data_IF_995630637926
#
_entry.id   IF_995630637926
#
_cell.length_a   1.000
_cell.length_b   1.000
_cell.length_c   1.000
_cell.angle_alpha   90.00
_cell.angle_beta   90.00
_cell.angle_gamma   90.00
#
_symmetry.space_group_name_H-M   'P 1'
#
loop_
_entity.id
_entity.type
_entity.pdbx_description
1 polymer ?
#
# COMPACT_ATOMS: atom_id res chain seq x y z
N UNK A 1 56.20 69.48 -18.67
CA UNK A 1 57.54 68.75 -18.34
C UNK A 1 57.70 66.99 -18.61
N UNK A 2 58.89 66.32 -19.27
CA UNK A 2 58.80 65.08 -19.49
C UNK A 2 59.63 64.12 -18.61
N UNK A 3 59.34 63.54 -17.67
CA UNK A 3 60.54 62.14 -17.86
C UNK A 3 59.52 60.78 -18.11
N UNK A 4 59.90 60.01 -18.60
CA UNK A 4 60.93 58.98 -18.79
C UNK A 4 61.51 58.39 -17.49
N UNK A 5 61.39 56.91 -17.20
CA UNK A 5 60.88 56.18 -18.52
C UNK A 5 59.79 54.97 -17.78
N UNK A 6 60.08 53.81 -17.88
CA UNK A 6 60.35 52.84 -18.34
C UNK A 6 59.76 51.76 -18.78
N UNK A 7 60.22 50.16 -18.56
CA UNK A 7 59.95 49.15 -19.90
C UNK A 7 59.36 47.81 -18.16
N UNK A 8 58.86 46.78 -19.10
CA UNK A 8 57.95 45.45 -18.79
C UNK A 8 58.75 44.60 -17.89
N UNK A 9 58.52 44.29 -16.52
CA UNK A 9 58.53 42.36 -16.76
C UNK A 9 57.31 42.07 -16.34
N UNK A 10 57.84 40.24 -16.87
CA UNK A 10 56.40 39.52 -17.34
C UNK A 10 56.71 38.73 -15.63
N UNK A 11 55.51 38.30 -15.12
CA UNK A 11 55.50 37.34 -13.91
C UNK A 11 54.06 37.14 -13.65
N UNK A 12 53.71 36.19 -14.29
CA UNK A 12 52.74 35.41 -13.74
C UNK A 12 52.60 34.37 -12.45
N UNK A 13 51.63 34.70 -11.43
CA UNK A 13 51.18 33.88 -10.57
C UNK A 13 49.98 33.35 -10.44
N UNK A 14 49.45 32.11 -10.63
CA UNK A 14 48.38 32.16 -11.03
C UNK A 14 47.51 30.95 -9.42
N UNK A 15 47.02 32.20 -8.96
CA UNK A 15 46.54 31.46 -7.71
C UNK A 15 45.05 31.29 -8.49
N UNK A 16 45.12 29.92 -8.78
CA UNK A 16 43.83 29.22 -9.29
C UNK A 16 43.67 28.53 -7.57
N UNK A 17 42.64 29.23 -6.97
CA UNK A 17 41.73 29.52 -5.74
C UNK A 17 40.73 27.70 -6.13
N UNK A 18 40.77 26.77 -6.63
CA UNK A 18 40.00 25.25 -6.41
C UNK A 18 39.13 25.21 -5.42
N UNK A 19 38.65 25.82 -5.02
CA UNK A 19 37.15 25.58 -4.06
C UNK A 19 36.13 24.88 -5.25
N UNK A 20 37.28 23.69 -5.72
CA UNK A 20 36.14 22.39 -5.74
C UNK A 20 35.77 21.82 -4.97
N UNK A 21 34.45 22.69 -4.19
CA UNK A 21 33.64 21.77 -3.76
C UNK A 21 33.12 20.54 -4.20
N UNK A 22 33.55 19.30 -4.21
CA UNK A 22 32.76 18.10 -5.03
C UNK A 22 31.54 17.98 -4.49
N UNK A 23 30.60 18.60 -5.36
CA UNK A 23 29.31 18.14 -5.90
C UNK A 23 29.00 16.87 -6.06
N UNK A 24 29.36 15.77 -4.46
CA UNK A 24 29.50 14.39 -4.55
C UNK A 24 27.98 13.97 -4.96
N UNK A 25 27.80 13.13 -5.68
CA UNK A 25 26.76 12.97 -7.17
C UNK A 25 25.65 12.52 -5.72
N UNK A 26 24.42 13.39 -5.10
CA UNK A 26 23.80 12.98 -4.47
C UNK A 26 22.97 11.52 -5.41
N UNK A 27 23.26 10.15 -4.64
CA UNK A 27 22.97 9.11 -5.54
C UNK A 27 21.48 9.19 -5.71
N UNK A 28 21.13 9.34 -6.78
CA UNK A 28 19.67 9.52 -6.96
C UNK A 28 19.44 7.83 -6.97
N UNK A 29 19.29 7.36 -5.44
CA UNK A 29 18.16 5.97 -5.95
C UNK A 29 17.24 6.27 -5.82
N UNK A 30 16.79 5.54 -7.01
CA UNK A 30 15.31 5.58 -7.68
C UNK A 30 15.53 4.57 -6.59
N UNK A 31 13.66 4.66 -6.68
CA UNK A 31 12.70 4.20 -5.82
C UNK A 31 13.28 2.67 -6.46
N UNK A 32 13.36 2.00 -5.12
CA UNK A 32 14.13 -0.02 -5.22
C UNK A 32 12.65 -0.18 -5.99
N UNK A 33 12.18 -0.17 -7.35
CA UNK A 33 11.02 -1.26 -7.70
C UNK A 33 11.09 -2.52 -7.67
N UNK A 34 10.15 -3.05 -6.68
CA UNK A 34 10.00 -4.21 -6.32
C UNK A 34 10.23 -5.08 -7.67
N UNK A 35 10.61 -5.97 -7.46
CA UNK A 35 10.60 -6.83 -8.83
C UNK A 35 9.60 -7.77 -8.63
N UNK A 36 8.62 -7.90 -8.16
CA UNK A 36 7.29 -8.79 -8.24
C UNK A 36 6.22 -7.38 -8.37
N UNK A 37 5.43 -8.15 -9.63
CA UNK A 37 4.23 -7.44 -9.79
C UNK A 37 3.35 -8.35 -9.58
N UNK A 38 1.70 -7.51 -8.93
CA UNK A 38 0.25 -8.20 -9.04
C UNK A 38 -0.50 -7.96 -10.50
N UNK A 39 -1.32 -8.76 -10.82
CA UNK A 39 -2.11 -8.46 -11.81
C UNK A 39 -3.35 -9.12 -11.63
N UNK A 40 -4.78 -8.49 -12.00
CA UNK A 40 -5.81 -9.06 -11.70
C UNK A 40 -6.19 -9.80 -12.71
N UNK A 41 -6.51 -11.20 -12.12
CA UNK A 41 -7.46 -12.32 -13.13
C UNK A 41 -8.29 -12.09 -13.57
N UNK A 42 -8.74 -10.97 -14.66
CA UNK A 42 -10.29 -10.87 -14.81
C UNK A 42 -10.80 -12.28 -15.70
N UNK A 43 -10.44 -13.10 -15.44
CA UNK A 43 -11.14 -14.44 -16.28
C UNK A 43 -12.14 -14.89 -15.70
N UNK A 44 -12.13 -14.47 -14.11
CA UNK A 44 -13.49 -15.42 -13.05
C UNK A 44 -14.37 -14.49 -13.09
N UNK A 45 -15.77 -14.81 -13.07
CA UNK A 45 -16.77 -14.53 -12.78
C UNK A 45 -16.88 -14.60 -11.39
N UNK A 46 -18.07 -13.77 -10.09
CA UNK A 46 -17.46 -14.63 -9.05
C UNK A 46 -18.80 -15.74 -9.16
N UNK A 47 -18.90 -16.89 -8.60
CA UNK A 47 -19.15 -18.24 -8.44
C UNK A 47 -20.63 -17.80 -7.65
N UNK A 48 -20.66 -17.04 -6.56
CA UNK A 48 -21.63 -17.08 -5.29
C UNK A 48 -21.98 -15.54 -5.18
N UNK A 49 -23.58 -15.01 -4.83
CA UNK A 49 -23.83 -13.52 -4.78
C UNK A 49 -23.66 -12.62 -3.62
N UNK A 50 -23.37 -13.47 -2.81
CA UNK A 50 -23.21 -13.08 -1.95
C UNK A 50 -21.56 -12.89 -1.09
N UNK A 51 -20.16 -13.39 -2.09
CA UNK A 51 -19.11 -13.35 -1.99
C UNK A 51 -18.58 -12.56 -3.35
N UNK A 52 -17.79 -11.57 -3.03
CA UNK A 52 -16.87 -10.85 -3.47
C UNK A 52 -15.61 -11.47 -3.48
N UNK A 53 -15.14 -11.94 -4.98
CA UNK A 53 -13.29 -11.99 -4.70
C UNK A 53 -12.68 -11.63 -5.95
N UNK A 54 -11.38 -11.50 -5.73
CA UNK A 54 -10.73 -11.04 -6.20
C UNK A 54 -9.49 -12.22 -6.53
N UNK A 55 -8.86 -12.04 -7.67
CA UNK A 55 -7.67 -13.04 -7.70
C UNK A 55 -6.28 -12.96 -8.44
N UNK A 56 -5.24 -11.90 -7.81
CA UNK A 56 -4.17 -11.16 -8.65
C UNK A 56 -3.15 -12.75 -8.81
N UNK A 57 -2.65 -12.54 -10.11
CA UNK A 57 -1.54 -13.52 -10.44
C UNK A 57 -0.21 -12.70 -10.01
N UNK A 58 0.82 -12.75 -9.20
CA UNK A 58 2.01 -12.42 -9.01
C UNK A 58 3.24 -13.04 -9.50
N UNK A 59 4.21 -12.04 -10.10
CA UNK A 59 5.43 -12.42 -10.84
C UNK A 59 6.16 -12.11 -10.63
N UNK A 60 7.65 -12.32 -11.07
CA UNK A 60 8.90 -12.05 -10.27
C UNK A 60 9.19 -12.57 -9.19
N UNK A 61 10.01 -11.53 -8.22
CA UNK A 61 10.98 -11.87 -6.82
C UNK A 61 10.28 -11.07 -5.98
N UNK A 62 10.18 -11.18 -4.85
CA UNK A 62 10.85 -10.55 -3.70
C UNK A 62 12.10 -11.25 -3.02
N UNK A 63 12.91 -10.01 -2.39
CA UNK A 63 14.05 -10.03 -1.70
C UNK A 63 13.94 -9.82 0.36
N UNK A 64 13.02 -9.07 -0.06
CA UNK A 64 12.62 -8.52 1.41
C UNK A 64 11.25 -8.99 1.84
N UNK A 65 10.99 -9.25 2.89
CA UNK A 65 8.96 -9.82 3.41
C UNK A 65 7.83 -9.01 2.89
N UNK A 66 7.09 -8.82 2.81
CA UNK A 66 6.05 -8.40 2.40
C UNK A 66 4.38 -8.36 3.64
N UNK A 67 4.23 -7.63 3.97
CA UNK A 67 2.97 -8.08 5.57
C UNK A 67 1.79 -7.81 4.44
N UNK A 68 0.87 -8.53 4.18
CA UNK A 68 -0.66 -8.58 3.65
C UNK A 68 -1.56 -8.34 5.12
N UNK A 69 -1.91 -7.28 5.41
CA UNK A 69 -2.56 -6.95 6.59
C UNK A 69 -4.10 -6.75 6.52
N UNK A 70 -5.16 -7.46 7.03
CA UNK A 70 -6.69 -7.01 6.89
C UNK A 70 -6.93 -6.33 8.56
N UNK A 71 -7.11 -4.95 8.46
CA UNK A 71 -7.61 -3.92 9.49
C UNK A 71 -9.18 -3.72 8.93
N UNK A 72 -9.70 -3.42 10.06
CA UNK A 72 -11.07 -2.93 10.22
C UNK A 72 -10.90 -0.94 11.00
N UNK A 73 -11.40 -0.22 10.30
CA UNK A 73 -11.30 1.47 11.13
C UNK A 73 -12.42 1.50 11.63
N UNK A 74 -12.42 2.59 12.59
CA UNK A 74 -13.60 2.98 13.27
C UNK A 74 -13.53 4.78 13.37
N UNK A 75 -14.99 5.24 13.20
CA UNK A 75 -15.00 6.89 13.07
C UNK A 75 -14.52 7.24 14.52
N UNK A 76 -13.76 6.63 15.34
CA UNK A 76 -13.26 7.15 16.67
C UNK A 76 -11.67 6.86 16.35
N UNK A 77 -10.74 6.68 15.26
CA UNK A 77 -9.72 6.74 14.91
C UNK A 77 -9.22 5.00 15.40
N UNK A 78 -9.67 4.32 16.34
CA UNK A 78 -9.29 3.52 16.79
C UNK A 78 -9.39 2.18 15.44
N UNK A 79 -8.60 0.78 15.80
CA UNK A 79 -8.36 -0.02 14.34
C UNK A 79 -8.04 -1.24 15.34
N UNK A 80 -8.97 -2.44 14.44
CA UNK A 80 -9.28 -3.89 15.10
C UNK A 80 -8.47 -4.23 13.61
N UNK A 81 -6.77 -5.47 13.78
CA UNK A 81 -6.11 -5.48 13.13
C UNK A 81 -6.83 -7.62 13.27
N UNK A 82 -7.55 -8.11 12.03
CA UNK A 82 -7.91 -9.14 11.81
C UNK A 82 -7.21 -10.15 11.51
N UNK A 83 -5.77 -9.73 10.71
CA UNK A 83 -4.82 -10.68 10.53
C UNK A 83 -3.67 -9.93 9.99
N UNK A 84 -2.39 -10.28 9.82
CA UNK A 84 -1.02 -9.52 9.65
C UNK A 84 0.09 -11.19 9.27
N UNK A 85 -0.05 -10.82 7.41
CA UNK A 85 1.06 -12.52 7.62
C UNK A 85 1.84 -11.89 6.64
N UNK A 86 3.00 -12.80 6.51
CA UNK A 86 4.11 -12.53 6.02
C UNK A 86 4.77 -13.30 4.55
N UNK A 87 4.52 -12.74 4.06
CA UNK A 87 4.56 -13.27 2.22
C UNK A 87 6.40 -13.06 2.17
N UNK A 88 7.11 -14.54 2.04
CA UNK A 88 8.77 -14.36 2.51
C UNK A 88 9.28 -13.84 1.14
N UNK A 89 10.37 -13.90 1.36
CA UNK A 89 11.59 -13.84 0.19
C UNK A 89 11.49 -14.68 -0.79
N UNK A 90 11.33 -14.44 -2.09
CA UNK A 90 11.34 -15.74 -2.97
C UNK A 90 10.99 -15.32 -4.17
N UNK A 91 10.55 -16.69 -5.25
CA UNK A 91 10.20 -16.09 -6.73
C UNK A 91 8.52 -16.36 -6.87
N UNK A 92 8.36 -15.87 -7.52
CA UNK A 92 6.39 -16.19 -7.45
C UNK A 92 5.55 -16.43 -8.78
N UNK A 93 6.84 -16.22 -9.95
CA UNK A 93 5.91 -16.61 -11.01
C UNK A 93 4.88 -17.09 -11.52
N UNK A 94 3.22 -16.99 -11.23
CA UNK A 94 2.55 -17.69 -11.63
C UNK A 94 1.95 -17.55 -10.53
N UNK A 95 2.34 -17.79 -9.04
CA UNK A 95 1.27 -17.70 -7.75
C UNK A 95 0.41 -16.65 -7.62
N UNK A 96 -0.66 -17.17 -6.99
CA UNK A 96 -2.12 -16.00 -6.30
C UNK A 96 -2.27 -15.86 -5.17
N UNK A 97 -2.57 -15.02 -5.15
CA UNK A 97 -2.88 -13.99 -4.33
C UNK A 97 -4.35 -14.18 -4.65
N UNK A 98 -5.18 -14.54 -3.81
CA UNK A 98 -6.92 -14.64 -3.65
C UNK A 98 -7.18 -14.00 -2.53
N UNK A 99 -8.01 -13.23 -3.17
CA UNK A 99 -8.94 -12.31 -1.90
C UNK A 99 -10.18 -12.34 -1.65
N UNK A 100 -10.84 -12.33 -0.53
CA UNK A 100 -12.84 -12.83 -0.60
C UNK A 100 -13.18 -12.12 0.38
N UNK A 101 -14.42 -11.86 0.28
CA UNK A 101 -15.48 -11.20 1.07
C UNK A 101 -16.82 -11.37 1.10
N UNK A 102 -17.13 -11.74 2.33
CA UNK A 102 -18.81 -12.30 2.54
C UNK A 102 -19.38 -11.33 2.87
N UNK A 103 -20.80 -10.59 3.10
CA UNK A 103 -21.49 -10.32 4.04
C UNK A 103 -22.82 -10.57 4.23
N UNK A 104 -23.10 -10.90 5.29
CA UNK A 104 -24.92 -11.01 5.88
C UNK A 104 -25.62 -10.14 6.82
N UNK A 105 -26.39 -9.19 6.32
CA UNK A 105 -26.84 -8.47 7.16
C UNK A 105 -27.89 -9.43 7.91
N UNK A 106 -28.55 -10.10 7.14
CA UNK A 106 -29.82 -10.82 7.72
C UNK A 106 -29.23 -11.63 9.27
N UNK A 107 -28.09 -12.13 9.01
CA UNK A 107 -27.63 -13.20 9.81
C UNK A 107 -26.65 -11.92 10.64
N UNK A 108 -26.28 -10.84 10.25
CA UNK A 108 -25.13 -10.17 11.17
C UNK A 108 -23.91 -10.98 11.38
N UNK A 109 -23.26 -11.13 9.72
CA UNK A 109 -22.13 -12.73 9.52
C UNK A 109 -21.28 -11.62 8.83
N UNK A 110 -20.02 -11.12 9.17
CA UNK A 110 -19.28 -10.92 8.25
C UNK A 110 -17.81 -11.66 8.17
N UNK A 111 -17.47 -11.69 7.02
CA UNK A 111 -16.03 -12.77 6.91
C UNK A 111 -14.68 -12.16 5.68
N UNK A 112 -13.94 -12.32 6.16
CA UNK A 112 -13.17 -11.94 5.29
C UNK A 112 -11.91 -12.73 4.97
N UNK A 113 -11.09 -13.10 3.58
CA UNK A 113 -10.89 -14.29 3.13
C UNK A 113 -9.16 -13.83 2.22
N UNK A 114 -8.31 -14.70 2.90
CA UNK A 114 -7.25 -14.43 1.95
C UNK A 114 -6.34 -16.01 1.56
N UNK A 115 -5.94 -16.20 0.13
CA UNK A 115 -5.42 -17.46 -0.32
C UNK A 115 -3.57 -17.28 -0.44
N UNK A 116 -2.31 -17.56 -0.26
CA UNK A 116 -1.04 -17.00 -0.55
C UNK A 116 -0.61 -18.41 -1.07
N UNK A 117 -0.92 -19.50 -0.19
CA UNK A 117 -0.18 -21.04 -0.45
C UNK A 117 -1.55 -22.25 -1.52
N UNK A 118 -2.50 -21.66 -1.98
CA UNK A 118 -3.37 -22.62 -1.75
C UNK A 118 -4.36 -23.15 -0.89
N UNK A 119 -4.36 -22.27 0.27
CA UNK A 119 -5.16 -22.99 1.59
C UNK A 119 -5.80 -21.24 1.65
N UNK A 120 -7.36 -21.31 1.34
CA UNK A 120 -7.70 -20.21 1.54
C UNK A 120 -8.01 -19.60 3.50
N UNK A 121 -7.15 -18.97 4.05
CA UNK A 121 -7.67 -18.65 5.33
C UNK A 121 -9.17 -17.79 5.49
N UNK A 122 -9.60 -17.93 6.29
CA UNK A 122 -10.82 -17.10 6.46
C UNK A 122 -10.54 -16.54 8.00
N UNK A 123 -11.47 -15.26 8.24
CA UNK A 123 -11.47 -14.33 9.60
C UNK A 123 -12.97 -13.68 9.83
N UNK A 124 -13.28 -14.43 10.60
CA UNK A 124 -15.02 -14.28 10.30
C UNK A 124 -15.51 -13.41 11.71
N UNK A 125 -16.70 -12.47 12.06
CA UNK A 125 -17.34 -12.69 13.38
C UNK A 125 -18.78 -12.65 12.93
N UNK A 126 -19.92 -12.65 13.95
CA UNK A 126 -21.01 -12.26 13.77
C UNK A 126 -21.68 -11.80 15.10
N UNK A 127 -22.40 -10.68 14.68
CA UNK A 127 -22.93 -9.41 15.93
C UNK A 127 -24.52 -9.14 15.55
N UNK A 128 -25.09 -8.74 16.33
CA UNK A 128 -26.30 -8.38 16.19
C UNK A 128 -26.15 -6.33 15.70
N UNK A 129 -25.07 -6.37 15.81
CA UNK A 129 -24.32 -4.94 15.30
C UNK A 129 -24.03 -4.82 13.81
N UNK A 130 -23.49 -5.84 13.35
CA UNK A 130 -23.80 -6.02 11.84
C UNK A 130 -25.02 -6.28 11.31
N UNK A 131 -26.16 -6.34 11.43
CA UNK A 131 -27.66 -6.36 11.34
C UNK A 131 -27.78 -4.77 10.86
N UNK A 132 -27.12 -4.14 11.47
CA UNK A 132 -27.38 -2.56 11.12
C UNK A 132 -26.90 -1.75 10.16
N UNK A 133 -25.99 -2.65 9.52
CA UNK A 133 -25.01 -1.88 8.95
C UNK A 133 -25.49 -2.21 7.41
N UNK A 134 -25.38 -1.55 6.60
CA UNK A 134 -25.32 -1.67 5.12
C UNK A 134 -23.94 -1.49 4.51
N UNK A 135 -23.54 -1.92 3.44
CA UNK A 135 -22.55 -1.53 2.91
C UNK A 135 -22.47 -0.72 1.69
N UNK A 136 -21.34 -0.04 0.84
CA UNK A 136 -21.42 0.86 -0.38
C UNK A 136 -20.58 -0.33 -1.16
N UNK A 137 -20.73 -1.90 -1.23
CA UNK A 137 -19.67 -2.41 -2.00
C UNK A 137 -18.52 -2.69 -1.62
N UNK A 138 -17.62 -3.70 -2.15
CA UNK A 138 -16.61 -3.64 -2.31
C UNK A 138 -15.10 -3.69 -3.57
N UNK A 139 -14.73 -2.38 -3.18
CA UNK A 139 -13.80 -2.23 -3.94
C UNK A 139 -12.25 -3.38 -4.41
N UNK A 140 -11.98 -3.56 -5.30
CA UNK A 140 -10.31 -4.32 -5.38
C UNK A 140 -9.14 -3.47 -6.50
N UNK A 141 -8.24 -3.75 -6.16
CA UNK A 141 -7.47 -3.64 -7.09
C UNK A 141 -7.47 -3.82 -8.55
N UNK A 142 -7.95 -2.72 -9.90
CA UNK A 142 -8.35 -3.17 -10.78
C UNK A 142 -7.26 -3.44 -11.39
N UNK A 143 -6.23 -2.32 -11.68
CA UNK A 143 -4.67 -2.22 -12.41
C UNK A 143 -3.85 -3.30 -11.87
N UNK A 144 -2.46 -3.62 -12.64
CA UNK A 144 -1.21 -4.00 -12.57
C UNK A 144 -0.96 -3.11 -11.64
N UNK A 145 0.36 -3.60 -10.85
CA UNK A 145 0.73 -2.71 -9.58
C UNK A 145 1.99 -3.87 -9.30
N UNK A 146 3.28 -2.95 -8.97
CA UNK A 146 4.11 -3.19 -8.34
C UNK A 146 3.68 -2.79 -6.61
N UNK A 147 4.40 -3.41 -5.38
CA UNK A 147 4.26 -3.31 -3.92
C UNK A 147 5.00 -1.61 -3.59
N UNK A 148 4.42 -1.04 -3.14
CA UNK A 148 5.20 0.34 -2.37
C UNK A 148 5.29 0.09 -0.87
N UNK A 149 5.27 1.05 0.03
CA UNK A 149 5.61 1.19 1.60
C UNK A 149 4.03 0.69 1.64
N UNK A 150 2.93 1.27 0.91
CA UNK A 150 1.78 0.75 1.22
C UNK A 150 0.80 0.47 -0.22
N UNK A 151 0.33 -0.26 -0.75
CA UNK A 151 -0.93 -0.97 -1.13
C UNK A 151 -1.62 -1.30 -1.30
N UNK A 152 -2.80 -0.92 -1.56
CA UNK A 152 -4.46 -1.04 -0.91
C UNK A 152 -4.81 -1.84 -1.96
N UNK A 153 -5.62 -3.45 -1.55
CA UNK A 153 -5.36 -4.00 -2.51
C UNK A 153 -7.21 -4.13 -2.61
N UNK A 154 -8.00 -4.10 -1.32
CA UNK A 154 -9.65 -4.71 -1.34
C UNK A 154 -9.74 -3.19 -0.16
N UNK A 155 -10.85 -2.46 -0.71
CA UNK A 155 -11.42 -1.87 0.30
C UNK A 155 -13.16 -1.86 0.36
N UNK A 156 -13.56 -2.53 1.88
CA UNK A 156 -14.79 -2.60 2.04
C UNK A 156 -15.00 -0.75 3.07
N UNK A 157 -16.10 -0.95 2.46
CA UNK A 157 -17.15 0.97 3.27
C UNK A 157 -18.47 0.25 3.50
N UNK A 158 -18.73 0.47 4.98
CA UNK A 158 -20.28 0.39 5.44
C UNK A 158 -20.22 1.46 6.50
N UNK A 159 -21.88 1.32 6.56
CA UNK A 159 -22.66 2.53 7.52
C UNK A 159 -23.98 1.93 7.88
N UNK A 160 -24.49 2.52 9.67
CA UNK A 160 -25.74 2.00 9.99
C UNK A 160 -26.93 3.97 9.56
N UNK A 161 -25.74 4.74 8.74
CA UNK A 161 -26.93 5.62 8.21
C UNK A 161 -27.15 5.29 6.83
N UNK A 162 -28.60 6.34 6.45
CA UNK A 162 -29.43 5.52 5.14
C UNK A 162 -28.93 6.09 3.53
N UNK A 163 -27.72 6.51 4.19
CA UNK A 163 -26.59 7.26 3.15
C UNK A 163 -25.01 7.02 3.40
N UNK A 164 -24.05 6.93 2.58
CA UNK A 164 -22.83 6.87 2.53
C UNK A 164 -22.62 7.58 1.58
N UNK A 165 -21.06 8.81 1.92
CA UNK A 165 -20.50 9.50 0.88
C UNK A 165 -19.10 8.37 0.23
N UNK A 166 -19.35 8.13 -0.90
CA UNK A 166 -18.31 7.54 -1.46
C UNK A 166 -17.00 7.53 -1.83
N UNK A 167 -16.02 6.87 -1.85
CA UNK A 167 -14.59 7.32 -1.48
C UNK A 167 -14.15 6.45 -2.46
N UNK A 168 -13.32 5.94 -3.48
CA UNK A 168 -12.94 5.28 -4.28
C UNK A 168 -11.46 4.70 -3.84
N UNK A 169 -11.19 3.55 -3.56
CA UNK A 169 -9.90 3.39 -3.18
C UNK A 169 -8.32 3.63 -4.12
N UNK A 170 -8.52 4.07 -5.19
CA UNK A 170 -7.76 5.27 -5.85
C UNK A 170 -7.12 6.22 -5.45
N UNK A 171 -8.47 6.87 -4.57
CA UNK A 171 -7.90 8.12 -3.49
C UNK A 171 -6.87 7.46 -2.34
N UNK A 172 -6.92 6.30 -1.71
CA UNK A 172 -6.23 6.29 -0.42
C UNK A 172 -4.96 5.30 -0.42
N UNK A 173 -3.83 6.14 -1.08
CA UNK A 173 -2.22 5.70 -0.79
C UNK A 173 -1.36 5.68 0.63
N UNK A 174 -2.61 5.74 1.85
CA UNK A 174 -1.90 5.53 3.08
C UNK A 174 -3.22 5.03 4.45
N UNK A 175 -3.04 4.64 5.19
CA UNK A 175 -4.16 4.39 6.11
C UNK A 175 -4.52 5.37 6.52
N UNK A 176 -3.77 6.72 6.74
CA UNK A 176 -3.99 8.24 6.89
C UNK A 176 -5.10 8.82 6.19
N UNK A 177 -4.94 8.11 5.36
CA UNK A 177 -6.45 8.90 3.97
C UNK A 177 -7.89 8.27 3.93
N UNK A 178 -7.89 7.36 5.12
CA UNK A 178 -9.05 6.91 5.23
C UNK A 178 -9.71 7.68 6.42
N UNK A 179 -10.34 8.28 5.57
CA UNK A 179 -11.70 9.18 6.54
C UNK A 179 -13.01 8.80 6.69
N UNK A 180 -13.44 8.50 8.31
CA UNK A 180 -14.87 8.39 8.13
C UNK A 180 -15.83 8.96 9.19
N UNK A 181 -16.96 9.09 9.21
CA UNK A 181 -17.67 9.78 9.87
C UNK A 181 -18.50 8.99 10.71
N UNK A 182 -19.22 9.52 11.87
CA UNK A 182 -19.86 9.08 13.27
C UNK A 182 -20.82 7.64 12.41
N UNK A 183 -20.79 6.72 12.73
CA UNK A 183 -21.45 5.57 12.50
C UNK A 183 -20.84 4.80 11.15
N UNK A 184 -20.13 5.13 9.86
CA UNK A 184 -19.33 5.17 9.43
C UNK A 184 -18.37 3.81 9.94
N UNK A 185 -17.69 2.77 8.85
CA UNK A 185 -16.28 1.99 9.19
C UNK A 185 -15.79 1.06 8.02
N UNK A 186 -14.92 1.25 7.81
CA UNK A 186 -13.89 0.43 6.51
C UNK A 186 -13.09 -0.43 6.74
N UNK A 187 -13.21 -1.70 5.98
CA UNK A 187 -11.71 -2.49 6.14
C UNK A 187 -10.89 -2.78 4.72
N UNK A 188 -9.35 -2.73 5.29
CA UNK A 188 -8.73 -2.84 4.11
C UNK A 188 -7.89 -4.25 4.30
N UNK A 189 -7.66 -4.45 2.61
CA UNK A 189 -6.64 -5.39 3.08
C UNK A 189 -5.54 -5.03 2.04
N UNK A 190 -4.39 -4.54 2.98
CA UNK A 190 -3.25 -3.96 2.09
C UNK A 190 -2.04 -4.78 2.29
N UNK A 191 -1.13 -4.44 0.96
CA UNK A 191 0.62 -4.69 1.20
C UNK A 191 1.49 -3.80 1.78
N UNK A 192 2.19 -3.97 2.54
CA UNK A 192 3.19 -3.16 3.15
C UNK A 192 4.74 -3.90 3.08
N UNK A 193 5.41 -2.55 2.78
CA UNK A 193 7.00 -3.23 2.88
C UNK A 193 7.54 -3.21 4.61
N UNK A 194 6.73 -2.14 5.72
CA UNK A 194 6.83 -2.56 6.82
C UNK A 194 5.48 -2.87 7.49
N UNK A 195 6.09 -3.71 9.06
CA UNK A 195 4.80 -4.46 9.49
C UNK A 195 4.10 -3.13 10.46
N UNK A 196 2.79 -3.87 10.47
CA UNK A 196 2.02 -3.03 10.85
C UNK A 196 2.29 -2.81 12.80
N UNK A 197 2.14 -1.60 13.14
CA UNK A 197 2.95 -1.34 14.07
C UNK A 197 4.41 -1.03 14.08
N UNK A 198 5.01 -1.29 13.66
CA UNK A 198 7.07 -0.87 13.18
C UNK A 198 6.78 0.40 13.03
N UNK A 199 7.73 1.37 13.32
CA UNK A 199 8.26 2.34 12.76
C UNK A 199 9.77 1.95 11.82
N UNK A 200 9.12 3.26 10.76
CA UNK A 200 10.40 3.61 9.55
C UNK A 200 11.41 3.76 10.41
N UNK A 201 11.65 4.34 11.65
CA UNK A 201 12.73 4.85 12.28
C UNK A 201 13.47 3.58 12.57
N UNK A 202 13.45 2.84 13.25
CA UNK A 202 13.92 1.46 13.30
C UNK A 202 15.27 0.76 12.99
N UNK A 203 15.39 1.12 11.56
CA UNK A 203 16.80 1.15 11.07
C UNK A 203 17.84 2.02 10.76
N UNK A 204 18.85 1.88 12.15
CA UNK A 204 20.34 2.33 11.95
C UNK A 204 21.32 1.61 12.07
#
# INVERSE_FOLDING_TARGET
MLKQLLVCSLSALILAGCSTEEAVPKKVVKPMELPLEFKLDTSKNPSDPDKTEAVYTMTGKIDNPLYLTGIEYFASGEQKIWFTETIKPGQYDGEKLKLGQEFNTTKGYRSYMYDLDGLMQEKSEESDTLKRFMMNGVEFRDKSFRPSEYELLMFEKSTVQTSMSGKSMDTIHSPKGIKLKKGERAFTISLSTTPVGGSSDDTL
#
